data_IF_211329994528
#
_entry.id   IF_211329994528
#
_cell.length_a   1.000
_cell.length_b   1.000
_cell.length_c   1.000
_cell.angle_alpha   90.00
_cell.angle_beta   90.00
_cell.angle_gamma   90.00
#
_symmetry.space_group_name_H-M   'P 1'
#
loop_
_entity.id
_entity.type
_entity.pdbx_description
1 polymer ?
#
# COMPACT_ATOMS: atom_id res chain seq x y z
N UNK A 1 2.06 -29.60 -20.89
CA UNK A 1 1.91 -28.45 -21.17
C UNK A 1 2.43 -27.63 -20.13
N UNK A 2 3.58 -27.51 -20.15
CA UNK A 2 4.08 -26.40 -19.57
C UNK A 2 3.88 -24.94 -20.07
N UNK A 3 3.00 -24.46 -19.39
CA UNK A 3 2.50 -22.84 -19.91
C UNK A 3 3.89 -22.04 -19.28
N UNK A 4 4.86 -21.75 -19.92
CA UNK A 4 5.84 -21.17 -19.78
C UNK A 4 5.10 -19.32 -20.19
N UNK A 5 4.29 -18.79 -19.50
CA UNK A 5 4.44 -17.67 -19.26
C UNK A 5 5.17 -17.54 -18.43
N UNK A 6 6.42 -16.22 -19.11
CA UNK A 6 7.42 -15.50 -18.82
C UNK A 6 6.63 -14.95 -17.96
N UNK A 7 6.71 -15.03 -16.44
CA UNK A 7 6.24 -14.33 -15.54
C UNK A 7 7.35 -13.22 -15.23
N UNK A 8 7.42 -12.61 -15.69
CA UNK A 8 8.02 -11.15 -14.82
C UNK A 8 8.30 -11.35 -13.26
N UNK A 9 9.22 -10.75 -12.98
CA UNK A 9 9.44 -10.53 -11.51
C UNK A 9 7.70 -9.89 -10.70
N UNK A 10 7.16 -10.47 -9.79
CA UNK A 10 5.72 -10.70 -9.44
C UNK A 10 5.99 -9.18 -8.41
N UNK A 11 5.38 -8.11 -8.50
CA UNK A 11 5.09 -7.00 -8.30
C UNK A 11 4.21 -6.87 -6.71
N UNK A 12 4.43 -6.95 -5.57
CA UNK A 12 3.90 -6.36 -4.54
C UNK A 12 3.52 -5.37 -3.86
N UNK A 13 2.45 -4.65 -3.71
CA UNK A 13 1.79 -3.62 -2.80
C UNK A 13 2.02 -4.18 -1.59
N UNK A 14 2.51 -3.40 -0.95
CA UNK A 14 2.39 -3.51 1.10
C UNK A 14 1.26 -2.04 1.12
N UNK A 15 0.32 -2.14 1.71
CA UNK A 15 -0.32 -0.99 2.43
C UNK A 15 -0.92 -1.48 3.96
N UNK A 16 -1.55 -0.52 4.14
CA UNK A 16 -2.32 -0.64 5.73
C UNK A 16 -1.70 0.22 6.97
N UNK A 17 -0.29 -0.28 6.94
CA UNK A 17 0.27 0.90 7.76
C UNK A 17 0.66 2.28 8.08
N UNK A 18 0.66 2.88 8.70
CA UNK A 18 0.44 4.60 8.55
C UNK A 18 2.27 4.79 8.50
N UNK A 19 3.16 3.86 9.01
CA UNK A 19 4.58 3.89 8.79
C UNK A 19 5.15 3.58 9.75
N UNK A 20 6.20 2.98 9.61
CA UNK A 20 7.35 1.98 9.96
C UNK A 20 7.64 2.86 11.91
N UNK A 21 7.14 3.32 12.26
CA UNK A 21 7.15 4.35 13.68
C UNK A 21 7.95 4.09 14.56
N UNK A 22 7.52 2.08 15.17
CA UNK A 22 7.77 1.36 15.78
C UNK A 22 7.77 0.41 15.48
N UNK A 23 8.97 -0.48 16.38
CA UNK A 23 9.34 -1.98 16.02
C UNK A 23 8.35 -2.68 15.69
N UNK A 24 7.06 -2.88 15.75
CA UNK A 24 6.05 -3.59 15.77
C UNK A 24 5.67 -3.61 13.61
N UNK A 25 5.51 -2.13 13.81
CA UNK A 25 5.28 -2.02 12.00
C UNK A 25 6.60 -2.19 11.38
N UNK A 26 7.64 -1.92 12.02
CA UNK A 26 9.37 -2.11 11.08
C UNK A 26 9.25 -3.54 11.13
N UNK A 27 8.85 -4.39 12.25
CA UNK A 27 9.52 -5.70 11.86
C UNK A 27 7.95 -6.90 11.30
N UNK A 28 6.48 -5.94 10.70
CA UNK A 28 5.44 -6.58 10.06
C UNK A 28 6.52 -6.30 8.78
N UNK A 29 6.64 -5.15 7.89
CA UNK A 29 7.03 -5.28 6.74
C UNK A 29 8.28 -5.81 6.65
N UNK A 30 9.41 -5.84 7.40
CA UNK A 30 10.60 -6.78 7.05
C UNK A 30 10.18 -8.37 7.13
N UNK A 31 9.48 -8.40 7.91
CA UNK A 31 9.32 -10.14 8.33
C UNK A 31 8.07 -10.13 6.91
N UNK A 32 7.41 -9.72 5.81
CA UNK A 32 6.85 -9.61 4.98
C UNK A 32 7.85 -9.74 3.40
N UNK A 33 8.67 -8.71 3.78
CA UNK A 33 9.60 -9.34 2.60
C UNK A 33 10.91 -9.95 2.71
N UNK A 34 10.89 -10.81 3.67
CA UNK A 34 11.61 -12.18 3.85
C UNK A 34 10.31 -12.84 3.52
N UNK A 35 9.20 -13.28 3.76
CA UNK A 35 8.49 -13.95 3.33
C UNK A 35 8.06 -14.17 1.79
N UNK A 36 8.05 -13.00 1.32
CA UNK A 36 7.86 -12.69 -0.42
C UNK A 36 8.91 -13.35 -1.32
N UNK A 37 10.65 -12.93 -0.79
CA UNK A 37 11.31 -13.35 -1.17
C UNK A 37 12.05 -14.97 -0.82
N UNK A 38 11.33 -15.28 0.30
CA UNK A 38 11.81 -16.87 0.53
C UNK A 38 11.02 -17.10 -1.27
N UNK A 39 9.92 -16.79 -1.70
CA UNK A 39 9.01 -17.40 -2.65
C UNK A 39 9.26 -16.95 -3.91
N UNK A 40 9.75 -15.86 -4.37
CA UNK A 40 9.64 -14.88 -5.17
C UNK A 40 11.39 -13.92 -4.76
N UNK A 41 12.49 -14.60 -5.08
CA UNK A 41 13.75 -13.58 -4.83
C UNK A 41 14.01 -12.46 -5.44
N UNK A 42 13.01 -12.63 -6.71
CA UNK A 42 13.17 -11.21 -7.84
C UNK A 42 12.01 -9.96 -7.80
N UNK A 43 10.94 -10.05 -6.71
CA UNK A 43 9.70 -9.52 -6.14
C UNK A 43 10.14 -8.28 -6.46
N UNK A 44 9.35 -7.56 -7.33
CA UNK A 44 9.27 -5.97 -6.98
C UNK A 44 8.45 -6.09 -5.50
N UNK A 45 8.90 -5.29 -4.79
CA UNK A 45 7.93 -5.01 -3.39
C UNK A 45 7.94 -3.38 -3.23
N UNK A 46 6.87 -3.24 -3.31
CA UNK A 46 6.69 -1.71 -2.60
C UNK A 46 5.71 -1.41 -1.34
N UNK A 47 5.89 -0.71 -0.62
CA UNK A 47 5.68 0.07 0.60
C UNK A 47 5.14 1.41 0.56
N UNK A 48 3.69 1.48 0.65
CA UNK A 48 3.36 2.98 0.27
C UNK A 48 2.51 3.53 2.23
N UNK A 49 3.80 4.65 2.06
CA UNK A 49 4.08 5.14 3.54
C UNK A 49 3.69 6.76 3.46
N UNK A 50 3.34 7.22 4.61
CA UNK A 50 2.37 8.41 4.64
C UNK A 50 3.84 9.43 5.29
N UNK A 51 5.09 8.45 5.50
CA UNK A 51 5.91 9.10 6.65
C UNK A 51 7.46 8.76 5.35
N UNK A 52 7.27 9.27 4.31
CA UNK A 52 8.12 8.77 3.40
C UNK A 52 9.90 8.85 3.76
N UNK A 53 9.88 9.99 4.31
CA UNK A 53 11.45 10.48 4.37
C UNK A 53 12.11 9.27 5.54
N UNK A 54 11.11 9.43 7.09
CA UNK A 54 11.61 8.58 8.41
C UNK A 54 11.88 7.02 7.81
N UNK A 55 10.55 6.28 6.76
CA UNK A 55 10.23 5.33 6.94
C UNK A 55 11.69 4.58 5.89
N UNK A 56 11.64 5.74 4.80
CA UNK A 56 13.00 5.36 3.62
C UNK A 56 14.11 5.18 4.56
N UNK A 57 14.74 5.76 5.67
CA UNK A 57 15.74 5.84 6.45
C UNK A 57 16.09 4.63 7.40
N UNK A 58 14.97 4.52 7.98
CA UNK A 58 14.86 3.36 8.68
C UNK A 58 14.60 1.66 7.93
N UNK A 59 14.19 1.49 6.59
CA UNK A 59 14.30 0.66 5.59
C UNK A 59 15.55 0.30 4.56
N UNK A 60 16.26 1.60 4.98
CA UNK A 60 17.37 1.57 3.57
C UNK A 60 18.29 0.34 3.34
N UNK A 61 18.29 -0.35 4.51
CA UNK A 61 18.52 -1.61 4.62
C UNK A 61 17.81 -2.99 3.62
N UNK A 62 16.71 -2.76 3.56
CA UNK A 62 16.08 -3.69 2.35
C UNK A 62 15.74 -3.26 1.11
N UNK A 63 15.14 -4.42 0.30
CA UNK A 63 15.00 -3.88 -1.10
C UNK A 63 13.54 -3.50 -1.82
N UNK A 64 13.24 -2.98 -0.26
CA UNK A 64 11.69 -2.35 -0.38
C UNK A 64 11.66 -1.07 -1.46
N UNK A 65 10.88 -0.43 -2.17
CA UNK A 65 10.91 0.32 -2.59
C UNK A 65 9.41 1.42 -1.73
N UNK A 66 9.91 2.67 -1.33
CA UNK A 66 8.88 3.32 -0.84
C UNK A 66 8.13 4.07 -1.14
N UNK A 67 7.39 3.83 -1.50
CA UNK A 67 6.51 4.97 -2.34
C UNK A 67 4.79 5.71 -1.61
N UNK A 68 4.76 7.37 -1.90
CA UNK A 68 4.25 7.88 -1.18
C UNK A 68 2.51 7.75 -0.79
N UNK A 69 2.19 7.32 0.43
CA UNK A 69 0.62 7.39 0.39
C UNK A 69 -0.37 8.19 0.63
N UNK A 70 -0.41 9.35 -0.15
CA UNK A 70 -1.28 10.28 -0.28
C UNK A 70 -2.60 10.19 0.62
N UNK A 71 -2.53 10.80 1.38
CA UNK A 71 -3.86 11.37 2.41
C UNK A 71 -4.22 12.25 2.19
N UNK A 72 -5.81 12.06 1.49
CA UNK A 72 -5.94 13.76 1.51
C UNK A 72 -7.24 14.31 2.91
N UNK A 73 -7.07 15.52 3.35
CA UNK A 73 -7.55 15.66 4.52
C UNK A 73 -8.79 15.27 4.23
N UNK A 74 -9.97 15.39 5.33
CA UNK A 74 -11.35 15.62 5.11
C UNK A 74 -11.90 16.43 4.51
N UNK A 75 -11.49 17.79 4.75
CA UNK A 75 -12.01 18.97 4.19
C UNK A 75 -11.56 19.53 2.43
N UNK A 76 -10.76 18.40 2.09
CA UNK A 76 -9.92 18.53 0.97
C UNK A 76 -11.39 18.76 -0.32
N UNK A 77 -11.27 19.95 -1.26
CA UNK A 77 -12.07 20.20 -2.05
C UNK A 77 -12.36 18.59 -2.28
N UNK A 78 -11.54 17.91 -2.87
CA UNK A 78 -11.42 16.06 -3.73
C UNK A 78 -12.50 15.38 -2.60
N UNK A 79 -12.44 15.53 -1.62
CA UNK A 79 -13.68 14.71 -0.63
C UNK A 79 -14.72 15.47 -0.62
N UNK A 80 -15.15 16.88 -0.45
CA UNK A 80 -16.26 17.38 -1.09
C UNK A 80 -17.23 17.14 -2.25
N UNK A 81 -16.11 16.86 -3.21
CA UNK A 81 -17.07 16.62 -4.92
C UNK A 81 -17.08 15.21 -4.87
N UNK A 82 -16.38 14.20 -4.20
CA UNK A 82 -16.69 13.02 -3.67
C UNK A 82 -18.04 12.84 -3.39
N UNK A 83 -18.12 13.47 -2.42
CA UNK A 83 -19.62 13.21 -1.21
C UNK A 83 -20.63 14.15 -2.20
N UNK A 84 -20.49 15.21 -2.73
CA UNK A 84 -21.48 16.02 -3.61
C UNK A 84 -21.92 14.80 -5.08
N UNK A 85 -21.16 14.22 -5.19
CA UNK A 85 -21.01 12.81 -6.35
C UNK A 85 -21.91 11.88 -6.45
N UNK A 86 -21.49 11.44 -4.69
CA UNK A 86 -22.77 10.40 -4.27
C UNK A 86 -23.43 10.34 -3.73
N UNK A 87 -23.90 11.62 -3.23
CA UNK A 87 -25.55 11.98 -2.92
C UNK A 87 -26.36 12.78 -4.70
N UNK A 88 -25.39 12.72 -5.65
CA UNK A 88 -26.44 12.58 -6.88
C UNK A 88 -26.61 11.44 -7.62
N UNK A 89 -25.99 10.74 -6.88
CA UNK A 89 -26.03 9.24 -7.83
C UNK A 89 -25.55 8.72 -8.98
N UNK A 90 -24.47 9.84 -9.01
CA UNK A 90 -23.24 9.92 -10.42
C UNK A 90 -22.26 8.64 -10.57
N UNK A 91 -22.61 6.87 -10.20
CA UNK A 91 -22.15 6.31 -10.21
C UNK A 91 -20.62 6.06 -11.31
N UNK A 92 -20.18 6.82 -12.37
CA UNK A 92 -19.54 6.74 -13.13
C UNK A 92 -18.61 7.80 -12.63
N UNK A 93 -18.87 8.62 -11.84
CA UNK A 93 -17.59 9.43 -10.75
C UNK A 93 -16.54 8.14 -10.53
N UNK A 94 -15.15 8.01 -11.25
CA UNK A 94 -14.53 7.26 -10.93
C UNK A 94 -14.25 7.92 -9.10
N UNK A 95 -14.24 6.77 -8.62
CA UNK A 95 -13.28 7.20 -6.77
C UNK A 95 -11.60 7.02 -7.17
N UNK A 96 -11.52 8.35 -7.66
CA UNK A 96 -10.20 8.48 -7.50
C UNK A 96 -9.59 9.05 -6.31
N UNK A 97 -9.77 8.02 -5.69
CA UNK A 97 -8.21 7.50 -4.49
C UNK A 97 -7.15 7.05 -6.08
N UNK A 98 -6.41 8.09 -5.98
CA UNK A 98 -5.42 7.42 -7.14
C UNK A 98 -4.55 6.62 -6.71
N UNK A 99 -5.37 5.14 -7.32
CA UNK A 99 -5.09 4.21 -6.91
C UNK A 99 -3.63 3.50 -7.54
N UNK A 100 -2.77 4.85 -8.47
CA UNK A 100 -1.81 4.95 -9.29
C UNK A 100 -0.79 3.67 -8.93
N UNK A 101 -0.55 3.54 -7.78
CA UNK A 101 0.22 2.71 -7.35
C UNK A 101 -0.03 1.43 -6.93
N UNK A 102 -1.51 0.88 -6.65
CA UNK A 102 -1.99 -0.50 -7.00
C UNK A 102 -2.17 -0.90 -8.13
N UNK A 103 -2.43 0.19 -9.12
CA UNK A 103 -2.73 -0.45 -10.55
C UNK A 103 -0.81 -0.81 -11.23
N UNK A 104 0.07 -0.71 -10.68
CA UNK A 104 0.81 -1.18 -10.95
C UNK A 104 1.74 -2.22 -9.89
N UNK A 105 0.86 -2.93 -9.75
CA UNK A 105 1.22 -4.11 -8.93
C UNK A 105 0.28 -5.14 -9.12
N UNK A 106 0.30 -6.42 -9.07
CA UNK A 106 0.53 -7.47 -9.55
C UNK A 106 -0.95 -7.97 -8.33
N UNK A 107 -0.35 -7.71 -7.13
CA UNK A 107 -0.64 -8.35 -5.84
C UNK A 107 -0.56 -6.95 -4.67
N UNK A 108 -1.85 -6.78 -4.20
CA UNK A 108 -1.78 -5.76 -3.02
C UNK A 108 -2.05 -6.19 -1.68
N UNK A 109 -0.84 -6.64 -0.75
CA UNK A 109 -1.47 -6.63 0.57
C UNK A 109 -1.89 -5.78 1.56
N UNK A 110 -2.74 -5.86 2.66
CA UNK A 110 -2.93 -4.90 4.07
C UNK A 110 -1.97 -5.58 4.57
N UNK A 111 -1.43 -4.56 5.08
CA UNK A 111 -0.51 -5.42 6.41
C UNK A 111 -0.70 -4.66 7.54
N UNK A 112 -0.75 -4.98 9.07
CA UNK A 112 -1.20 -4.38 9.68
C UNK A 112 -2.31 -4.91 10.83
N UNK A 113 -1.99 -4.60 12.05
CA UNK A 113 -3.00 -5.77 12.73
C UNK A 113 -3.69 -4.14 12.94
N UNK A 114 -3.71 -2.95 13.81
CA UNK A 114 -4.80 -1.85 13.99
C UNK A 114 -5.42 -1.67 13.38
N UNK A 115 -5.82 -1.77 11.84
CA UNK A 115 -6.64 -1.15 10.70
C UNK A 115 -8.36 -2.29 11.32
N UNK A 116 -7.86 -3.65 11.76
CA UNK A 116 -9.07 -4.13 11.65
C UNK A 116 -9.32 -4.89 13.10
N UNK A 117 -9.22 -3.59 14.30
CA UNK A 117 -9.02 -3.36 15.58
C UNK A 117 -10.58 -2.81 15.84
N UNK A 118 -11.23 -3.33 15.79
CA UNK A 118 -13.21 -2.49 16.51
C UNK A 118 -12.43 -1.79 17.75
N UNK A 119 -12.13 -0.61 17.49
CA UNK A 119 -12.78 0.46 18.81
C UNK A 119 -14.26 0.41 19.10
N UNK A 120 -14.09 0.35 20.69
CA UNK A 120 -15.69 0.45 21.28
C UNK A 120 -15.66 1.71 21.30
N UNK A 121 -16.91 2.27 20.75
CA UNK A 121 -17.54 3.59 20.84
C UNK A 121 -17.70 3.95 22.47
#
# INVERSE_FOLDING_TARGET
MENNRNIGSPRFLLYGIGGVYNYGCEAIVRGTEIMLREVWPDAIIKYASVRLEDDAQRLKDTRIEIVPRIQYSRYSLRNICRKAASMARLSWVPIMEKLDFITDSDVALSIGGDLYALHPN
#
